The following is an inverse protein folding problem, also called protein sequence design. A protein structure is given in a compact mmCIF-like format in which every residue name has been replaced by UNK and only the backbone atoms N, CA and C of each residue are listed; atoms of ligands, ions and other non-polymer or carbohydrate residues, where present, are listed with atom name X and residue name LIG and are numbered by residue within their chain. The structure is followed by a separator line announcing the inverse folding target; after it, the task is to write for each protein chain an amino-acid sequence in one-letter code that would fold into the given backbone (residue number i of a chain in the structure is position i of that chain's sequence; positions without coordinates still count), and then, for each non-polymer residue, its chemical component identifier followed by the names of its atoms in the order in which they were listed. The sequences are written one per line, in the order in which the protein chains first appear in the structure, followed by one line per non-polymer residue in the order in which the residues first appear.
data_IF_233111083776
#
_entry.id   IF_233111083776
#
_cell.length_a   1.000
_cell.length_b   1.000
_cell.length_c   1.000
_cell.angle_alpha   90.00
_cell.angle_beta   90.00
_cell.angle_gamma   90.00
#
_symmetry.space_group_name_H-M   'P 1'
#
loop_
_entity.id
_entity.type
_entity.pdbx_description
1 polymer ?
#
# COMPACT_ATOMS: atom_id res chain seq x y z
N UNK A 1 8.64 -3.21 -10.06
CA UNK A 1 9.97 -2.74 -10.52
C UNK A 1 10.47 -1.12 -9.83
N UNK A 2 9.46 0.00 -9.85
CA UNK A 2 9.22 0.94 -8.40
C UNK A 2 8.51 0.54 -7.34
N UNK A 3 7.57 -0.42 -7.54
CA UNK A 3 6.83 -0.56 -6.48
C UNK A 3 7.65 -1.49 -5.22
N UNK A 4 9.32 -2.39 -5.69
CA UNK A 4 10.03 -2.58 -4.13
C UNK A 4 10.40 -1.65 -4.17
N UNK A 5 11.16 -0.25 -4.34
CA UNK A 5 11.68 0.39 -3.45
C UNK A 5 10.66 1.65 -2.66
N UNK A 6 9.66 1.49 -3.20
CA UNK A 6 8.74 1.95 -2.20
C UNK A 6 8.81 1.40 -0.88
N UNK A 7 8.39 -0.19 -0.94
CA UNK A 7 8.10 -1.17 0.30
C UNK A 7 9.29 -1.04 0.38
N UNK A 8 10.81 -1.23 0.69
CA UNK A 8 11.72 -1.14 1.25
C UNK A 8 12.08 -0.02 1.83
N UNK A 9 11.46 0.98 1.29
CA UNK A 9 11.66 2.71 2.10
C UNK A 9 10.47 2.32 3.53
N UNK A 10 9.31 2.17 3.44
CA UNK A 10 8.20 1.96 3.86
C UNK A 10 8.95 1.06 5.17
N UNK A 11 9.00 -0.19 4.78
CA UNK A 11 9.85 -0.72 5.31
C UNK A 11 11.11 -0.29 6.82
N UNK A 12 11.91 0.55 5.96
CA UNK A 12 13.16 1.07 6.93
C UNK A 12 12.27 2.26 7.38
N UNK A 13 11.15 2.95 7.35
CA UNK A 13 10.46 4.00 8.44
C UNK A 13 9.82 3.07 9.07
N UNK A 14 9.21 1.97 9.27
CA UNK A 14 9.03 1.38 9.57
C UNK A 14 9.90 0.76 11.11
N UNK A 15 11.07 0.01 10.92
CA UNK A 15 11.80 -0.15 11.37
C UNK A 15 12.18 0.91 12.44
N UNK A 16 12.47 2.24 11.72
CA UNK A 16 13.10 3.11 12.67
C UNK A 16 12.14 3.71 13.63
N UNK A 17 10.90 3.54 13.11
CA UNK A 17 9.58 3.80 14.31
C UNK A 17 9.53 2.34 15.52
N UNK A 18 9.95 1.54 14.99
CA UNK A 18 9.75 0.37 16.29
C UNK A 18 8.77 -0.40 16.04
N UNK A 19 7.65 -0.34 14.69
CA UNK A 19 6.41 -0.63 14.54
C UNK A 19 6.68 -2.02 13.74
N UNK A 20 5.91 -2.78 14.35
CA UNK A 20 6.11 -4.41 13.76
C UNK A 20 4.87 -4.40 12.70
N UNK A 21 5.23 -4.19 11.49
CA UNK A 21 4.85 -4.25 9.86
C UNK A 21 5.20 -5.10 9.29
N UNK A 22 3.85 -5.52 8.44
CA UNK A 22 4.76 -6.44 7.10
C UNK A 22 3.84 -5.86 5.58
N UNK A 23 5.10 -5.54 5.18
CA UNK A 23 5.03 -4.22 3.35
C UNK A 23 5.09 -5.29 2.21
N UNK A 24 4.49 -5.67 1.75
CA UNK A 24 4.57 -6.21 0.07
C UNK A 24 4.15 -5.82 -0.83
N UNK A 25 4.54 -5.91 -2.08
CA UNK A 25 3.92 -5.31 -3.32
C UNK A 25 3.38 -6.49 -4.25
N UNK A 26 2.30 -6.56 -4.61
CA UNK A 26 1.88 -7.88 -5.81
C UNK A 26 0.47 -7.26 -6.92
N UNK A 27 1.12 -8.27 -8.00
CA UNK A 27 0.41 -7.39 -9.23
C UNK A 27 -1.25 -7.73 -9.03
N UNK A 28 -1.41 -6.67 -9.68
CA UNK A 28 -3.00 -6.70 -9.60
C UNK A 28 -4.14 -7.76 -9.89
N UNK A 29 -3.70 -8.72 -10.10
CA UNK A 29 -4.07 -10.10 -10.64
C UNK A 29 -3.67 -10.93 -9.53
N UNK A 30 -2.98 -10.61 -8.62
CA UNK A 30 -2.98 -11.37 -7.22
C UNK A 30 -3.85 -11.26 -6.17
N UNK A 31 -4.84 -10.22 -6.16
CA UNK A 31 -5.29 -9.41 -5.16
C UNK A 31 -6.60 -9.64 -4.16
N UNK A 32 -7.36 -10.72 -5.22
CA UNK A 32 -8.15 -11.62 -4.66
C UNK A 32 -7.81 -12.50 -3.65
N UNK A 33 -6.52 -12.92 -3.79
CA UNK A 33 -5.46 -13.98 -2.54
C UNK A 33 -4.82 -13.34 -1.78
N UNK A 34 -4.03 -11.72 -1.87
CA UNK A 34 -3.28 -10.94 -0.81
C UNK A 34 -4.34 -10.15 0.28
N UNK A 35 -5.55 -10.01 -0.25
CA UNK A 35 -5.74 -8.90 0.55
C UNK A 35 -6.50 -9.63 1.86
N UNK A 36 -6.92 -11.27 1.28
CA UNK A 36 -7.28 -12.04 2.98
C UNK A 36 -6.23 -11.87 3.92
N UNK A 37 -5.18 -11.23 3.66
CA UNK A 37 -4.03 -11.58 4.43
C UNK A 37 -3.12 -9.45 4.93
N UNK A 38 -4.02 -9.00 4.19
CA UNK A 38 -3.55 -6.99 4.42
C UNK A 38 -4.62 -6.53 5.47
N UNK A 39 -4.58 -5.45 6.18
CA UNK A 39 -5.21 -4.62 6.91
C UNK A 39 -5.35 -3.39 5.98
N UNK A 40 -4.75 -3.15 5.66
CA UNK A 40 -4.98 -1.92 4.38
C UNK A 40 -4.01 -2.32 2.91
N UNK A 41 -5.09 -1.90 1.73
CA UNK A 41 -4.60 -1.89 0.72
C UNK A 41 -4.21 -0.53 0.14
N UNK A 42 -2.81 -0.48 -0.32
CA UNK A 42 -2.46 0.68 -1.12
C UNK A 42 -2.55 0.52 -2.33
N UNK A 43 -2.96 1.62 -3.33
CA UNK A 43 -3.24 1.37 -5.25
C UNK A 43 -1.80 2.67 -5.18
N UNK A 44 -0.52 1.96 -6.23
CA UNK A 44 -0.14 2.80 -6.42
C UNK A 44 -0.69 3.66 -7.79
N UNK A 45 -0.54 4.99 -8.16
CA UNK A 45 -1.19 5.88 -8.86
C UNK A 45 -1.60 5.76 -10.29
N UNK A 46 -0.48 4.57 -10.79
CA UNK A 46 -1.20 3.90 -12.00
C UNK A 46 -2.14 2.63 -11.65
N UNK A 47 -2.32 2.30 -10.90
CA UNK A 47 -3.82 1.81 -10.63
C UNK A 47 -4.92 2.28 -10.52
N UNK A 48 -4.98 3.31 -10.25
CA UNK A 48 -6.54 4.48 -10.31
C UNK A 48 -7.18 3.71 -11.83
N UNK A 49 -7.34 3.43 -12.45
CA UNK A 49 -8.52 2.62 -13.76
C UNK A 49 -8.76 1.21 -13.01
N UNK A 50 -7.23 0.80 -12.52
CA UNK A 50 -7.89 -1.05 -11.95
C UNK A 50 -9.06 -0.68 -10.56
N UNK A 51 -8.89 0.24 -9.66
CA UNK A 51 -9.38 1.13 -8.56
C UNK A 51 -10.95 0.13 -8.53
N UNK A 52 -11.76 0.10 -9.28
CA UNK A 52 -13.18 -0.09 -9.43
C UNK A 52 -13.06 -1.89 -9.44
N UNK A 53 -11.82 -2.40 -10.27
CA UNK A 53 -12.10 -3.96 -9.75
C UNK A 53 -11.45 -4.25 -9.09
N UNK A 54 -10.49 -3.87 -8.34
CA UNK A 54 -9.91 -3.74 -7.24
C UNK A 54 -11.13 -4.14 -5.63
N UNK A 55 -12.06 -2.83 -5.93
CA UNK A 55 -12.86 -2.20 -4.85
C UNK A 55 -13.71 -3.70 -4.39
N UNK A 56 -13.90 -4.59 -5.86
CA UNK A 56 -14.88 -5.90 -5.33
C UNK A 56 -14.16 -7.22 -4.76
N UNK A 57 -13.01 -6.87 -4.65
CA UNK A 57 -12.04 -8.15 -4.20
C UNK A 57 -11.93 -7.33 -2.14
N UNK A 58 -11.40 -6.13 -2.11
CA UNK A 58 -11.05 -5.17 -1.18
C UNK A 58 -12.10 -5.80 0.06
N UNK A 59 -13.24 -5.43 -0.13
CA UNK A 59 -14.57 -5.83 0.88
C UNK A 59 -14.36 -4.63 2.06
N UNK A 60 -14.43 -5.55 3.39
CA UNK A 60 -14.49 -4.38 4.08
C UNK A 60 -13.37 -3.65 4.28
N UNK A 61 -11.93 -4.37 4.03
CA UNK A 61 -10.16 -4.09 4.25
C UNK A 61 -10.27 -2.86 3.78
N UNK A 62 -9.96 -1.14 4.22
CA UNK A 62 -9.50 -0.08 3.70
C UNK A 62 -8.09 -0.11 2.24
N UNK A 63 -8.91 0.50 1.43
CA UNK A 63 -8.45 0.95 0.34
C UNK A 63 -8.21 2.02 -0.32
N UNK A 64 -6.82 2.36 -0.12
CA UNK A 64 -6.46 3.77 -1.06
C UNK A 64 -5.67 4.50 -1.78
N UNK A 65 -5.47 5.80 -3.14
CA UNK A 65 -4.77 5.39 -3.75
C UNK A 65 -3.53 6.16 -2.83
N UNK A 66 -2.26 5.67 -2.77
CA UNK A 66 -0.96 6.50 -2.76
C UNK A 66 -1.11 7.54 -3.57
N UNK A 67 -0.96 8.96 -2.74
CA UNK A 67 -0.44 10.25 -3.93
C UNK A 67 0.62 10.38 -4.89
N UNK A 68 0.13 10.56 -5.77
CA UNK A 68 1.18 11.01 -6.75
C UNK A 68 2.26 11.63 -6.31
N UNK A 69 2.51 12.43 -5.83
CA UNK A 69 3.60 13.12 -4.75
C UNK A 69 4.42 12.26 -4.05
N UNK A 70 4.05 11.60 -2.88
CA UNK A 70 4.38 10.83 -2.55
C UNK A 70 5.21 9.34 -3.47
N UNK A 71 4.30 8.78 -4.22
CA UNK A 71 4.93 7.96 -5.14
C UNK A 71 5.83 8.40 -5.93
N UNK A 72 5.84 9.30 -6.31
CA UNK A 72 6.62 10.18 -7.44
C UNK A 72 8.23 10.09 -6.74
N UNK A 73 8.37 10.84 -5.36
CA UNK A 73 9.19 11.44 -4.23
C UNK A 73 9.72 9.87 -3.95
N UNK A 74 8.80 8.57 -4.10
CA UNK A 74 9.25 7.06 -3.19
C UNK A 74 9.69 7.65 -1.90
N UNK A 75 8.44 8.49 -1.47
CA UNK A 75 8.38 8.86 0.49
C UNK A 75 7.93 7.52 0.93
N UNK A 76 8.53 6.96 1.48
CA UNK A 76 8.62 5.54 2.19
C UNK A 76 7.70 6.18 3.54
N UNK A 77 8.16 7.40 4.41
CA UNK A 77 7.93 7.53 6.11
C UNK A 77 6.62 8.26 5.39
N UNK A 78 5.78 9.13 4.50
CA UNK A 78 4.70 9.43 4.19
C UNK A 78 3.74 8.40 4.02
N UNK A 79 3.67 7.66 2.83
CA UNK A 79 2.93 6.61 2.47
C UNK A 79 2.24 5.39 4.06
N UNK A 80 3.38 5.31 4.79
CA UNK A 80 3.44 4.27 5.99
C UNK A 80 2.49 4.83 6.84
N UNK A 81 2.96 6.30 6.96
CA UNK A 81 1.81 6.93 7.91
C UNK A 81 0.40 7.22 7.69
N UNK A 82 0.21 7.41 6.44
CA UNK A 82 -1.00 7.59 6.08
C UNK A 82 -1.67 5.96 5.61
N UNK A 83 -1.29 4.81 5.55
CA UNK A 83 -1.71 3.32 5.51
C UNK A 83 -1.88 3.43 7.46
N UNK A 84 -1.18 3.33 8.23
CA UNK A 84 -1.55 3.66 9.08
C UNK A 84 -2.69 3.86 9.90
N UNK A 85 -2.82 5.85 9.61
CA UNK A 85 -4.16 6.21 9.69
C UNK A 85 -4.88 5.54 9.30
N UNK A 86 -5.56 4.77 8.55
CA UNK A 86 -6.43 3.95 7.68
C UNK A 86 -6.83 2.68 9.06
N UNK A 87 -6.12 2.31 9.68
CA UNK A 87 -6.27 1.16 10.40
C UNK A 87 -7.18 1.92 12.26
N UNK A 88 -7.10 3.34 12.30
CA UNK A 88 -7.47 3.51 13.22
C UNK A 88 -9.26 3.43 13.46
#
# INVERSE_FOLDING_TARGET
MSTSLLVEKMQRAANEKGIDVHIWAVNANEISEQVKKADVVLLGPQARYARDQIMKFVGDTPCELISMRDYGMMDGESVLEHALSLIQ
#
